data_IF_245543521165
#
_entry.id   IF_245543521165
#
_cell.length_a   1.000
_cell.length_b   1.000
_cell.length_c   1.000
_cell.angle_alpha   90.00
_cell.angle_beta   90.00
_cell.angle_gamma   90.00
#
_symmetry.space_group_name_H-M   'P 1'
#
loop_
_entity.id
_entity.type
_entity.pdbx_description
1 polymer ?
#
# COMPACT_ATOMS: atom_id res chain seq x y z
N UNK A 1 40.77 -12.83 -19.09
CA UNK A 1 39.37 -12.93 -19.34
C UNK A 1 38.71 -13.61 -18.37
N UNK A 2 39.17 -13.74 -17.00
CA UNK A 2 38.47 -14.36 -15.85
C UNK A 2 38.07 -13.79 -14.57
N UNK A 3 38.05 -12.04 -14.74
CA UNK A 3 37.30 -11.14 -13.96
C UNK A 3 36.14 -10.81 -14.49
N UNK A 4 35.67 -11.30 -15.66
CA UNK A 4 34.06 -11.21 -16.23
C UNK A 4 33.35 -12.15 -15.82
N UNK A 5 33.97 -13.54 -16.03
CA UNK A 5 32.87 -14.54 -15.30
C UNK A 5 32.99 -14.58 -14.36
N UNK A 6 33.73 -14.29 -13.11
CA UNK A 6 33.78 -14.36 -11.51
C UNK A 6 32.55 -13.59 -11.43
N UNK A 7 32.40 -12.05 -11.41
CA UNK A 7 31.70 -11.26 -11.83
C UNK A 7 29.73 -11.60 -12.22
N UNK A 8 29.91 -12.41 -13.15
CA UNK A 8 28.59 -13.20 -13.52
C UNK A 8 28.42 -14.50 -12.76
N UNK A 9 29.60 -15.22 -12.16
CA UNK A 9 29.03 -16.52 -10.67
C UNK A 9 28.39 -15.40 -10.08
N UNK A 10 29.21 -14.39 -9.57
CA UNK A 10 28.61 -13.47 -8.44
C UNK A 10 27.26 -12.91 -8.22
N UNK A 11 27.00 -12.55 -9.50
CA UNK A 11 25.37 -12.16 -9.52
C UNK A 11 24.31 -12.99 -9.88
N UNK A 12 24.72 -14.46 -10.30
CA UNK A 12 23.80 -15.12 -9.87
C UNK A 12 24.21 -15.61 -8.21
N UNK A 13 24.57 -15.54 -8.03
CA UNK A 13 24.79 -16.42 -6.37
C UNK A 13 24.14 -15.25 -5.99
N UNK A 14 24.24 -14.28 -6.11
CA UNK A 14 23.18 -13.16 -5.42
C UNK A 14 21.53 -13.36 -5.26
N UNK A 15 21.51 -13.35 -6.97
CA UNK A 15 19.95 -13.93 -7.25
C UNK A 15 19.77 -15.38 -6.66
N UNK A 16 20.64 -15.90 -6.61
CA UNK A 16 20.38 -17.67 -6.20
C UNK A 16 20.15 -17.15 -4.60
N UNK A 17 20.92 -16.66 -3.96
CA UNK A 17 20.61 -16.29 -2.43
C UNK A 17 19.74 -15.40 -2.41
N UNK A 18 19.14 -14.11 -2.94
CA UNK A 18 17.83 -13.53 -2.76
C UNK A 18 16.49 -14.47 -2.92
N UNK A 19 16.94 -15.49 -4.24
CA UNK A 19 15.65 -16.30 -3.99
C UNK A 19 15.67 -17.31 -2.72
N UNK A 20 16.61 -17.80 -2.42
CA UNK A 20 17.19 -18.74 -1.41
C UNK A 20 15.85 -17.83 0.27
N UNK A 21 16.46 -17.08 0.18
CA UNK A 21 16.41 -15.97 1.17
C UNK A 21 14.90 -16.10 1.21
N UNK A 22 14.13 -15.73 -0.28
CA UNK A 22 12.61 -15.16 -0.23
C UNK A 22 12.12 -17.19 -0.16
N UNK A 23 12.57 -18.07 -0.05
CA UNK A 23 11.88 -19.51 0.04
C UNK A 23 12.33 -19.77 1.35
N UNK A 24 13.20 -19.10 2.09
CA UNK A 24 13.59 -19.61 3.66
C UNK A 24 12.63 -18.30 4.52
N UNK A 25 12.07 -17.33 3.83
CA UNK A 25 11.06 -16.36 4.40
C UNK A 25 9.89 -17.24 4.37
N UNK A 26 9.49 -17.86 3.04
CA UNK A 26 8.70 -18.64 2.91
C UNK A 26 8.29 -20.38 4.24
N UNK A 27 9.54 -21.00 4.48
CA UNK A 27 9.62 -22.13 5.24
C UNK A 27 9.97 -21.79 6.51
N UNK A 28 10.06 -20.53 7.08
CA UNK A 28 10.79 -19.83 8.69
C UNK A 28 9.06 -19.63 9.26
N UNK A 29 8.21 -19.94 8.76
CA UNK A 29 6.98 -19.55 9.48
C UNK A 29 6.67 -18.21 9.65
N UNK A 30 6.16 -17.42 8.70
CA UNK A 30 5.33 -16.30 8.31
C UNK A 30 4.41 -17.65 8.58
N UNK A 31 4.07 -18.24 9.84
CA UNK A 31 2.23 -18.62 10.02
C UNK A 31 1.33 -17.58 9.43
N UNK A 32 1.65 -17.28 8.01
CA UNK A 32 0.18 -16.54 7.33
C UNK A 32 -0.78 -17.60 7.82
N UNK A 33 -0.85 -17.45 8.85
CA UNK A 33 -2.47 -17.61 9.46
C UNK A 33 -3.21 -17.55 8.32
N UNK A 34 -3.95 -18.51 7.23
CA UNK A 34 -4.67 -17.99 6.22
C UNK A 34 -5.56 -17.77 6.91
N UNK A 35 -5.70 -16.18 7.22
CA UNK A 35 -6.60 -15.19 8.09
C UNK A 35 -7.74 -15.78 6.96
N UNK A 36 -8.78 -16.09 6.89
CA UNK A 36 -10.27 -16.16 6.50
C UNK A 36 -10.85 -14.78 7.54
N UNK A 37 -10.13 -14.33 8.26
CA UNK A 37 -10.16 -13.12 9.10
C UNK A 37 -9.95 -12.34 8.46
N UNK A 38 -11.38 -11.18 7.47
CA UNK A 38 -11.73 -10.40 7.00
C UNK A 38 -11.55 -9.20 7.91
N UNK A 39 -11.12 -7.97 7.99
CA UNK A 39 -10.80 -6.90 8.84
C UNK A 39 -11.68 -5.99 8.05
N UNK A 40 -12.35 -4.87 8.95
CA UNK A 40 -12.60 -3.61 8.16
C UNK A 40 -11.38 -2.93 8.60
N UNK A 41 -11.55 -1.99 6.81
CA UNK A 41 -10.49 -0.78 6.82
C UNK A 41 -10.82 0.40 6.80
N UNK A 42 -10.38 1.43 7.63
CA UNK A 42 -10.73 2.61 7.21
C UNK A 42 -9.95 3.47 6.36
N UNK A 43 -10.44 3.99 5.22
CA UNK A 43 -9.55 4.71 4.14
C UNK A 43 -9.85 5.88 4.24
N UNK A 44 -9.65 7.12 4.69
CA UNK A 44 -9.32 8.15 4.51
C UNK A 44 -8.55 9.14 3.62
N UNK A 45 -9.56 9.58 2.86
CA UNK A 45 -8.87 10.85 1.80
C UNK A 45 -9.02 12.24 3.10
N UNK A 46 -7.86 12.58 2.68
CA UNK A 46 -7.06 13.57 3.66
C UNK A 46 -7.02 15.16 2.66
N UNK A 47 -6.09 16.00 2.98
CA UNK A 47 -5.89 17.60 2.40
C UNK A 47 -4.86 17.01 1.18
N UNK A 48 -5.25 18.08 0.28
CA UNK A 48 -4.31 17.76 -1.05
C UNK A 48 -5.03 17.59 -2.44
N UNK A 49 -6.36 16.77 -2.38
CA UNK A 49 -7.04 17.01 -3.21
C UNK A 49 -7.76 18.01 -4.05
N UNK A 50 -7.66 18.20 -4.98
CA UNK A 50 -7.74 19.26 -6.62
C UNK A 50 -8.84 18.28 -7.95
N UNK A 51 -9.62 17.79 -7.46
CA UNK A 51 -11.07 16.95 -8.42
C UNK A 51 -9.91 15.71 -8.88
N UNK A 52 -9.45 15.06 -8.04
CA UNK A 52 -8.55 13.78 -8.51
C UNK A 52 -9.73 12.69 -8.23
N UNK A 53 -9.54 11.73 -9.52
CA UNK A 53 -10.32 10.64 -9.96
C UNK A 53 -9.46 9.22 -8.77
N UNK A 54 -9.51 8.53 -8.03
CA UNK A 54 -8.71 7.71 -7.62
C UNK A 54 -9.30 6.23 -7.41
N UNK A 55 -8.34 5.20 -7.27
CA UNK A 55 -8.93 4.13 -7.80
C UNK A 55 -7.52 3.14 -6.76
N UNK A 56 -7.96 2.81 -6.02
CA UNK A 56 -7.56 1.80 -4.52
C UNK A 56 -7.50 0.30 -5.03
N UNK A 57 -6.25 -0.56 -4.91
CA UNK A 57 -5.99 -1.68 -5.16
C UNK A 57 -5.37 -2.35 -3.98
N UNK A 58 -5.49 -3.77 -3.55
CA UNK A 58 -5.16 -4.05 -2.87
C UNK A 58 -4.78 -5.90 -3.14
N UNK A 59 -3.64 -6.18 -3.43
CA UNK A 59 -3.37 -7.17 -4.00
C UNK A 59 -3.26 -7.48 -5.27
N UNK A 60 -4.03 -6.50 -5.88
CA UNK A 60 -4.10 -6.51 -7.41
C UNK A 60 -6.08 -6.50 -7.63
N UNK A 61 -6.44 -6.69 -6.58
CA UNK A 61 -7.86 -6.24 -6.66
C UNK A 61 -8.56 -5.03 -6.24
N UNK A 62 -9.30 -4.35 -7.12
CA UNK A 62 -10.03 -3.24 -6.70
C UNK A 62 -10.58 -3.02 -5.64
N UNK A 63 -10.97 -2.08 -4.76
CA UNK A 63 -11.44 -2.16 -3.64
C UNK A 63 -12.28 -0.90 -2.92
N UNK A 64 -11.78 0.54 -3.84
CA UNK A 64 -12.34 1.54 -3.53
C UNK A 64 -12.10 2.08 -4.57
N UNK A 65 -13.17 3.13 -5.78
CA UNK A 65 -12.65 4.36 -6.10
C UNK A 65 -13.54 5.27 -5.83
N UNK A 66 -13.18 6.93 -6.21
CA UNK A 66 -13.60 7.60 -6.16
C UNK A 66 -13.18 8.69 -6.95
N UNK A 67 -14.36 9.32 -7.36
CA UNK A 67 -14.41 9.89 -8.60
C UNK A 67 -14.49 11.78 -8.03
N UNK A 68 -13.50 12.46 -8.21
CA UNK A 68 -13.68 13.90 -8.30
C UNK A 68 -13.15 14.11 -6.87
N UNK A 69 -12.10 13.79 -6.25
CA UNK A 69 -11.80 13.67 -4.68
C UNK A 69 -12.04 15.38 -4.58
N UNK A 70 -12.31 16.46 -4.07
CA UNK A 70 -11.32 17.77 -3.61
C UNK A 70 -11.77 18.03 -1.99
N UNK A 71 -10.43 18.02 -1.18
CA UNK A 71 -10.09 18.31 0.04
C UNK A 71 -11.16 18.88 0.40
N UNK A 72 -11.89 19.62 1.68
CA UNK A 72 -12.32 21.22 2.28
C UNK A 72 -10.94 21.66 2.85
N UNK A 73 -10.66 23.18 2.53
CA UNK A 73 -9.73 24.13 3.04
C UNK A 73 -9.76 24.48 3.95
N UNK A 74 -11.59 24.14 4.90
CA UNK A 74 -11.56 23.95 6.43
C UNK A 74 -11.55 22.98 7.50
N UNK A 75 -11.48 21.98 6.51
CA UNK A 75 -11.72 20.50 7.34
C UNK A 75 -9.96 19.45 6.85
N UNK A 76 -9.79 19.59 6.14
CA UNK A 76 -8.39 19.00 5.18
C UNK A 76 -8.99 17.58 4.98
N UNK A 77 -10.25 17.50 4.96
CA UNK A 77 -11.00 16.16 4.44
C UNK A 77 -11.77 16.04 3.41
N UNK A 78 -11.50 15.40 2.76
CA UNK A 78 -12.06 14.99 0.98
C UNK A 78 -13.15 13.66 1.14
N UNK A 79 -12.81 12.83 1.84
CA UNK A 79 -13.83 11.67 2.29
C UNK A 79 -13.53 10.39 3.06
N UNK A 80 -14.16 9.54 3.22
CA UNK A 80 -13.57 7.81 3.63
C UNK A 80 -14.25 6.57 2.90
N UNK A 81 -13.86 6.05 3.44
CA UNK A 81 -14.70 4.34 2.53
C UNK A 81 -14.09 3.15 3.58
N UNK A 82 -15.03 2.71 3.99
CA UNK A 82 -14.69 1.19 4.71
C UNK A 82 -15.03 0.19 3.69
N UNK A 83 -13.83 -0.55 4.13
CA UNK A 83 -13.73 -1.62 3.15
C UNK A 83 -13.29 -2.94 4.14
N UNK A 84 -13.74 -3.90 3.39
CA UNK A 84 -13.18 -5.69 4.11
C UNK A 84 -11.86 -5.99 3.33
N UNK A 85 -11.12 -6.20 3.72
CA UNK A 85 -9.67 -6.96 3.46
C UNK A 85 -8.91 -8.29 4.54
N UNK A 86 -8.63 -8.90 3.77
CA UNK A 86 -7.85 -9.93 4.46
C UNK A 86 -6.67 -9.67 5.10
N UNK A 87 -6.47 -10.09 6.50
CA UNK A 87 -5.75 -9.33 7.54
C UNK A 87 -3.98 -9.91 6.81
N UNK A 88 -3.24 -9.04 7.73
CA UNK A 88 -1.79 -9.69 7.48
C UNK A 88 -1.33 -8.71 6.25
N UNK A 89 0.31 -9.43 5.29
CA UNK A 89 0.69 -8.87 4.61
C UNK A 89 -0.14 -8.00 3.41
N UNK A 90 -0.18 -6.91 2.68
CA UNK A 90 -0.93 -6.86 1.42
C UNK A 90 -0.21 -5.50 1.01
N UNK A 91 -0.32 -5.67 -0.30
CA UNK A 91 0.47 -4.45 -1.45
C UNK A 91 -0.96 -3.93 -1.56
N UNK A 92 -0.60 -2.34 -0.88
CA UNK A 92 -1.80 -1.27 -1.92
C UNK A 92 -1.20 -0.31 -2.52
N UNK A 93 -2.26 -0.39 -3.87
CA UNK A 93 -1.70 0.65 -5.01
C UNK A 93 -2.61 1.71 -5.03
N UNK A 94 -2.21 2.89 -5.41
CA UNK A 94 -3.30 3.87 -5.55
C UNK A 94 -3.02 4.49 -6.68
N UNK A 95 -3.77 4.79 -7.93
CA UNK A 95 -3.80 4.56 -9.11
C UNK A 95 -4.81 6.74 -8.74
N UNK A 96 -4.41 7.30 -10.10
CA UNK A 96 -5.58 8.46 -11.06
C UNK A 96 -5.33 8.29 -12.40
N UNK A 97 -6.40 8.15 -12.43
CA UNK A 97 -6.67 7.07 -14.01
C UNK A 97 -5.85 5.99 -14.27
N UNK A 98 -5.23 5.83 -15.17
CA UNK A 98 -4.66 4.86 -15.76
C UNK A 98 -2.57 4.92 -14.69
N UNK A 99 -2.47 6.37 -14.26
CA UNK A 99 -1.27 6.11 -13.53
C UNK A 99 -0.85 5.84 -11.74
N UNK A 100 -0.09 4.95 -11.68
CA UNK A 100 0.20 4.73 -10.16
C UNK A 100 0.97 5.63 -9.77
N UNK A 101 0.07 6.07 -8.54
CA UNK A 101 0.50 7.28 -7.75
C UNK A 101 1.33 6.60 -7.05
N UNK A 102 1.24 5.83 -5.71
CA UNK A 102 1.28 5.12 -4.32
C UNK A 102 1.59 3.73 -4.89
N UNK A 103 2.62 2.81 -4.38
CA UNK A 103 2.21 1.39 -3.84
C UNK A 103 3.37 0.98 -2.40
N UNK A 104 2.95 0.71 -1.60
CA UNK A 104 3.09 0.21 -0.25
C UNK A 104 2.60 -0.71 -0.06
N UNK A 105 3.74 -1.74 0.76
CA UNK A 105 3.50 -2.95 1.51
C UNK A 105 2.82 -2.56 3.34
N UNK A 106 1.32 -3.16 3.41
CA UNK A 106 1.73 -2.70 5.16
C UNK A 106 0.81 -3.99 5.15
N UNK A 107 1.42 -4.16 6.83
CA UNK A 107 0.89 -5.37 7.33
C UNK A 107 -1.19 -4.57 7.82
N UNK A 108 -1.45 -5.45 7.42
CA UNK A 108 -3.14 -5.04 7.83
C UNK A 108 -3.43 -5.37 9.14
N UNK A 109 -4.22 -4.96 10.37
CA UNK A 109 -4.58 -5.36 11.41
C UNK A 109 -5.64 -5.34 11.35
N UNK A 110 -6.37 -6.14 12.90
CA UNK A 110 -7.75 -5.46 12.89
C UNK A 110 -8.13 -3.85 13.27
N UNK A 111 -8.84 -3.12 12.80
CA UNK A 111 -9.26 -1.57 13.33
C UNK A 111 -7.98 -0.58 12.72
N UNK A 112 -7.50 -1.09 11.68
CA UNK A 112 -6.26 -0.46 10.99
C UNK A 112 -6.96 0.70 10.04
N UNK A 113 -6.65 1.92 10.29
CA UNK A 113 -7.08 3.08 9.79
C UNK A 113 -5.95 3.66 8.60
N UNK A 114 -6.01 3.97 7.49
CA UNK A 114 -5.44 4.19 6.08
C UNK A 114 -5.14 6.17 5.99
N UNK A 115 -4.79 6.45 5.97
CA UNK A 115 -5.01 7.98 5.53
C UNK A 115 -4.37 8.47 4.32
N UNK A 116 -4.55 8.86 3.20
CA UNK A 116 -4.42 9.05 1.69
C UNK A 116 -3.89 10.34 1.73
N UNK A 117 -3.13 11.25 1.98
CA UNK A 117 -3.09 12.82 1.54
C UNK A 117 -2.06 13.34 -0.04
N UNK A 118 -2.36 14.31 -0.10
CA UNK A 118 -1.32 14.80 -1.25
C UNK A 118 -1.35 16.57 -0.74
N UNK A 119 0.56 16.08 -0.84
CA UNK A 119 1.19 17.43 -0.73
C UNK A 119 1.26 18.95 -1.59
N UNK A 120 1.77 19.86 -1.27
CA UNK A 120 1.52 20.98 -2.07
C UNK A 120 2.51 20.54 -3.42
N UNK A 121 3.33 19.82 -3.59
CA UNK A 121 3.86 19.07 -4.95
C UNK A 121 3.48 17.92 -5.33
N UNK A 122 2.15 17.83 -5.61
CA UNK A 122 1.24 16.68 -5.50
C UNK A 122 1.58 15.26 -5.51
N UNK A 123 2.51 14.85 -4.82
CA UNK A 123 3.35 14.24 -4.32
C UNK A 123 2.05 13.22 -3.54
N UNK A 124 1.65 12.05 -3.68
CA UNK A 124 0.72 11.00 -2.57
C UNK A 124 1.46 10.52 -1.93
N UNK A 125 0.74 10.20 -0.48
CA UNK A 125 1.53 9.52 0.77
C UNK A 125 0.07 8.88 1.46
N UNK A 126 0.70 7.66 1.98
CA UNK A 126 -0.10 6.60 2.83
C UNK A 126 0.35 6.68 4.05
N UNK A 127 -0.50 6.62 4.80
CA UNK A 127 0.18 6.85 6.21
C UNK A 127 -0.88 5.53 6.89
N UNK A 128 -0.72 4.58 7.98
CA UNK A 128 -1.45 3.95 8.64
C UNK A 128 -1.53 3.80 10.35
N UNK A 129 -2.36 3.50 10.71
CA UNK A 129 -2.79 3.89 12.31
C UNK A 129 -3.45 3.35 12.93
N UNK A 130 -3.58 3.13 13.96
CA UNK A 130 -4.63 2.61 14.81
C UNK A 130 -5.71 3.43 14.97
N UNK A 131 -5.11 4.38 15.21
CA UNK A 131 -6.03 5.63 15.94
C UNK A 131 -6.32 6.37 14.51
N UNK A 132 -8.12 6.62 14.69
CA UNK A 132 -8.48 7.57 13.66
C UNK A 132 -7.62 9.10 13.47
N UNK A 133 -7.16 8.97 11.86
CA UNK A 133 -6.71 10.35 11.65
C UNK A 133 -7.20 11.77 11.99
N UNK A 134 -7.74 12.25 12.91
CA UNK A 134 -7.80 13.49 13.48
C UNK A 134 -7.70 14.75 12.60
N UNK A 135 -8.68 15.21 11.81
CA UNK A 135 -9.11 16.48 10.43
C UNK A 135 -8.79 17.57 11.32
N UNK A 136 -8.06 18.29 11.07
CA UNK A 136 -8.21 19.75 11.15
C UNK A 136 -8.33 20.94 10.33
#
# INVERSE_FOLDING_TARGET
MDFMIFKLLNSRKAEVFFIICLLHLFESGVNCKRGEDLVNVLIHFQSGFQGEDLEIYVNGKSISQKDSLVSSPILGFAGSDSVQIHSGISLFEVYTGKRKVLSKIINVEPNIHLGIYVDKNNRFYLNSSKESFIYY
#
